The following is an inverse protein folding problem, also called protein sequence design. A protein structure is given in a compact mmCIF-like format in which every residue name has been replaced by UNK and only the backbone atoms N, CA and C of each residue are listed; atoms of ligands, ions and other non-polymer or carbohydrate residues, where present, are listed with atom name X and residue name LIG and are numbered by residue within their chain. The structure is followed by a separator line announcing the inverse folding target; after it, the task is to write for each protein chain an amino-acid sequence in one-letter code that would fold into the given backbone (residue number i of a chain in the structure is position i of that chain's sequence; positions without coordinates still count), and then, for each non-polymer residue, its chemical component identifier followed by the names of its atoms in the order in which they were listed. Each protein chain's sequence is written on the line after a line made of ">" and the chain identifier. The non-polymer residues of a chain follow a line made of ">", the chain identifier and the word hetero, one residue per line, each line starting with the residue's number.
data_IF_626156585152
#
_entry.id   IF_626156585152
#
_cell.length_a   1.000
_cell.length_b   1.000
_cell.length_c   1.000
_cell.angle_alpha   90.00
_cell.angle_beta   90.00
_cell.angle_gamma   90.00
#
_symmetry.space_group_name_H-M   'P 1'
#
loop_
_entity.id
_entity.type
_entity.pdbx_description
1 polymer ?
#
# COMPACT_ATOMS: atom_id res chain seq x y z
N UNK A 1 3.03 -4.63 18.83
CA UNK A 1 2.65 -3.47 18.93
C UNK A 1 1.81 -2.34 19.89
N UNK A 2 0.69 -3.05 20.65
CA UNK A 2 -0.30 -2.86 21.28
C UNK A 2 0.39 -1.96 22.81
N UNK A 3 1.65 -1.90 23.23
CA UNK A 3 2.11 -1.34 24.26
C UNK A 3 2.41 0.13 23.65
N UNK A 4 2.50 0.81 22.67
CA UNK A 4 3.35 1.56 22.53
C UNK A 4 1.59 2.43 22.30
N UNK A 5 0.81 2.06 21.65
CA UNK A 5 -0.60 2.83 21.99
C UNK A 5 -1.10 3.05 23.02
N UNK A 6 -1.18 2.08 24.07
CA UNK A 6 -1.76 2.01 25.35
C UNK A 6 -0.79 3.19 26.21
N UNK A 7 0.41 3.46 25.99
CA UNK A 7 1.36 4.13 26.29
C UNK A 7 0.88 5.83 25.72
N UNK A 8 0.59 5.96 24.29
CA UNK A 8 -0.11 6.91 23.88
C UNK A 8 -1.51 7.66 24.46
N UNK A 9 -2.32 6.08 24.37
CA UNK A 9 -3.59 6.48 25.24
C UNK A 9 -3.17 7.46 26.44
N UNK A 10 -2.42 6.57 27.62
CA UNK A 10 -2.23 6.97 28.61
C UNK A 10 -2.01 8.67 28.96
N UNK A 11 -0.95 8.54 27.78
CA UNK A 11 -0.74 9.94 28.23
C UNK A 11 -1.39 11.44 27.75
N UNK A 12 -2.61 11.02 26.79
CA UNK A 12 -3.23 11.51 26.16
C UNK A 12 -4.47 11.95 27.22
N UNK A 13 -4.73 10.70 28.09
CA UNK A 13 -5.89 11.34 28.93
C UNK A 13 -4.89 11.84 30.43
N UNK A 14 -3.41 11.33 30.80
CA UNK A 14 -2.90 12.68 31.52
C UNK A 14 -2.68 14.21 30.80
N UNK A 15 -2.84 14.23 29.63
CA UNK A 15 -2.88 15.89 28.99
C UNK A 15 -4.17 16.28 29.45
N UNK A 16 -5.25 15.49 29.39
CA UNK A 16 -6.45 16.31 28.84
C UNK A 16 -6.69 16.21 30.87
N UNK A 17 -6.13 15.67 31.96
CA UNK A 17 -6.29 16.44 33.10
C UNK A 17 -5.30 17.71 33.28
N UNK A 18 -4.08 17.46 32.85
CA UNK A 18 -3.02 18.67 32.89
C UNK A 18 -3.91 19.84 32.34
N UNK A 19 -4.16 19.81 30.81
CA UNK A 19 -4.95 21.10 30.43
C UNK A 19 -6.31 21.53 31.39
N UNK A 20 -6.80 20.37 31.70
CA UNK A 20 -8.08 21.01 32.60
C UNK A 20 -7.75 21.79 33.88
N UNK A 21 -6.82 21.42 34.62
CA UNK A 21 -5.96 21.94 35.74
C UNK A 21 -5.95 23.33 35.33
N UNK A 22 -4.63 23.57 34.70
CA UNK A 22 -4.07 24.81 33.98
C UNK A 22 -5.30 25.51 34.02
N UNK A 23 -6.61 25.23 33.07
CA UNK A 23 -7.50 26.15 32.57
C UNK A 23 -8.54 26.51 33.44
N UNK A 24 -8.41 26.03 34.81
CA UNK A 24 -9.48 26.31 36.04
C UNK A 24 -11.06 25.73 35.47
N UNK A 25 -10.74 24.47 35.36
CA UNK A 25 -11.57 23.52 34.90
C UNK A 25 -11.82 22.44 35.72
N UNK A 26 -12.09 22.67 37.39
CA UNK A 26 -12.20 21.55 38.22
C UNK A 26 -13.44 20.78 38.00
N UNK A 27 -14.55 21.12 37.57
CA UNK A 27 -15.91 20.81 36.96
C UNK A 27 -15.56 19.56 35.76
N UNK A 28 -14.71 19.42 34.72
CA UNK A 28 -13.91 18.35 34.01
C UNK A 28 -13.10 17.46 34.56
N UNK A 29 -12.24 17.69 35.68
CA UNK A 29 -11.37 17.05 36.53
C UNK A 29 -12.45 16.00 36.94
N UNK A 30 -13.35 15.98 37.66
CA UNK A 30 -14.54 15.53 38.61
C UNK A 30 -14.95 14.88 37.10
N UNK A 31 -15.78 15.17 36.11
CA UNK A 31 -16.46 14.49 35.05
C UNK A 31 -15.41 13.04 35.18
N UNK A 32 -14.35 13.54 34.80
CA UNK A 32 -12.85 13.02 33.86
C UNK A 32 -12.85 11.86 35.09
N UNK A 33 -12.66 11.82 36.32
CA UNK A 33 -12.95 10.78 36.86
C UNK A 33 -13.69 9.64 37.20
N UNK A 34 -14.93 10.77 37.38
CA UNK A 34 -16.59 9.94 37.96
C UNK A 34 -16.56 9.14 36.60
N UNK A 35 -16.32 9.09 35.21
CA UNK A 35 -16.27 8.71 34.25
C UNK A 35 -15.53 7.27 33.90
N UNK A 36 -14.53 7.82 33.62
CA UNK A 36 -12.86 6.63 33.27
C UNK A 36 -12.57 6.19 34.90
N UNK A 37 -12.63 6.17 36.15
CA UNK A 37 -12.58 5.17 37.41
C UNK A 37 -12.59 4.18 37.36
N UNK A 38 -14.11 3.52 36.59
CA UNK A 38 -14.19 1.80 36.40
C UNK A 38 -12.87 1.22 35.14
N UNK A 39 -12.19 2.09 33.96
CA UNK A 39 -11.54 1.71 33.32
C UNK A 39 -9.54 1.64 34.06
N UNK A 40 -9.82 2.70 34.70
CA UNK A 40 -8.44 2.84 35.16
C UNK A 40 -8.15 2.52 36.75
N UNK A 41 -8.90 2.71 37.73
CA UNK A 41 -8.73 1.89 38.96
C UNK A 41 -8.13 0.46 39.19
N UNK A 42 -7.43 -0.28 38.02
CA UNK A 42 -7.04 -1.16 38.20
C UNK A 42 -5.71 -1.28 37.38
N UNK A 43 -5.81 -0.49 37.05
CA UNK A 43 -4.05 0.16 36.18
C UNK A 43 -3.23 0.92 37.28
N UNK A 44 -1.90 0.06 37.56
CA UNK A 44 -1.32 0.78 38.89
C UNK A 44 -0.91 1.99 38.31
N UNK A 45 -0.32 2.40 37.22
CA UNK A 45 0.08 3.81 36.35
C UNK A 45 -0.77 4.68 36.58
N UNK A 46 -2.06 5.04 37.39
CA UNK A 46 -3.21 5.48 37.58
C UNK A 46 -3.47 5.88 39.16
N UNK A 47 -2.96 5.22 39.82
CA UNK A 47 -2.87 4.74 41.18
C UNK A 47 -2.90 6.59 42.16
N UNK A 48 -1.74 7.11 41.11
CA UNK A 48 -1.50 8.52 42.38
C UNK A 48 -2.29 9.27 41.43
N UNK A 49 -2.75 8.88 40.29
CA UNK A 49 -3.35 10.34 39.83
C UNK A 49 -4.65 10.43 40.26
N UNK A 50 -5.52 9.58 40.90
CA UNK A 50 -6.50 9.56 41.77
C UNK A 50 -6.86 10.58 42.77
N UNK A 51 -5.48 11.07 43.43
CA UNK A 51 -5.30 12.29 44.38
C UNK A 51 -5.24 13.42 43.50
N UNK A 52 -4.89 13.70 42.31
CA UNK A 52 -5.05 14.85 41.47
C UNK A 52 -5.75 15.79 42.32
N UNK A 53 -6.68 15.36 42.19
CA UNK A 53 -8.14 16.98 42.14
C UNK A 53 -7.91 17.20 43.71
N UNK A 54 -6.99 16.30 44.46
CA UNK A 54 -7.05 17.05 45.83
C UNK A 54 -5.73 17.81 46.21
N UNK A 55 -4.75 17.58 45.50
CA UNK A 55 -3.61 18.80 45.18
C UNK A 55 -3.87 20.00 44.92
N UNK A 56 -3.25 21.13 45.89
CA UNK A 56 -3.60 22.29 45.61
C UNK A 56 -2.35 22.86 44.35
N UNK A 57 -1.12 22.45 44.22
CA UNK A 57 -0.49 22.94 43.29
C UNK A 57 0.12 21.89 42.94
N UNK A 58 -0.26 20.76 41.79
CA UNK A 58 0.25 19.57 41.00
C UNK A 58 1.31 19.82 40.62
N UNK A 59 2.19 21.17 39.85
CA UNK A 59 2.92 21.31 39.25
C UNK A 59 4.52 21.48 40.00
N UNK A 60 3.93 21.54 41.11
CA UNK A 60 4.98 21.68 41.87
C UNK A 60 5.14 20.12 42.74
N UNK A 61 4.51 19.30 42.91
CA UNK A 61 4.17 17.47 43.12
C UNK A 61 5.46 16.86 42.08
N UNK A 62 6.03 16.43 42.96
CA UNK A 62 7.35 15.85 42.22
C UNK A 62 6.65 14.61 41.43
N UNK A 63 5.71 14.01 41.19
CA UNK A 63 4.58 12.89 41.28
C UNK A 63 4.26 13.96 39.29
N UNK A 64 4.00 14.44 39.69
CA UNK A 64 2.98 15.41 38.60
C UNK A 64 3.98 16.18 37.68
N UNK A 65 4.80 17.35 38.27
CA UNK A 65 5.75 18.42 37.90
C UNK A 65 6.08 17.99 36.18
N UNK A 66 7.04 17.06 36.00
CA UNK A 66 6.88 16.53 34.63
C UNK A 66 5.78 16.84 33.46
N UNK A 67 4.81 16.54 33.87
CA UNK A 67 3.55 16.51 33.02
C UNK A 67 2.84 17.61 32.64
N UNK A 68 3.51 18.50 34.05
CA UNK A 68 3.11 20.21 33.66
C UNK A 68 4.30 20.99 32.60
N UNK A 69 5.31 20.14 32.16
CA UNK A 69 6.68 20.87 31.49
C UNK A 69 6.29 20.60 29.79
N UNK A 70 6.63 22.33 29.38
CA UNK A 70 6.37 22.25 27.97
C UNK A 70 7.13 21.66 27.03
N UNK A 71 7.94 20.73 27.42
CA UNK A 71 8.79 19.59 26.93
C UNK A 71 7.91 18.47 27.02
N UNK A 72 7.24 18.11 27.81
CA UNK A 72 6.39 17.02 28.12
C UNK A 72 5.19 16.99 27.10
N UNK A 73 4.65 17.94 26.94
CA UNK A 73 3.35 18.43 25.85
C UNK A 73 3.68 18.30 24.13
N UNK A 74 4.97 18.91 24.13
CA UNK A 74 5.46 18.99 22.62
C UNK A 74 5.95 17.68 22.05
N UNK A 75 6.24 17.12 23.18
CA UNK A 75 7.15 15.61 23.16
C UNK A 75 5.73 14.42 22.73
N UNK A 76 4.93 14.87 23.55
CA UNK A 76 3.90 14.16 23.28
C UNK A 76 2.47 14.24 21.83
N UNK A 77 2.80 15.55 22.07
CA UNK A 77 1.91 15.95 20.55
C UNK A 77 2.65 15.77 19.18
N UNK A 78 4.07 15.49 19.01
CA UNK A 78 4.90 14.78 17.85
C UNK A 78 4.80 13.46 17.83
N UNK A 79 4.55 12.80 18.90
CA UNK A 79 4.21 10.96 19.22
C UNK A 79 3.06 10.56 18.64
N UNK A 80 2.03 11.56 19.19
CA UNK A 80 0.60 11.83 18.60
C UNK A 80 0.24 11.93 17.05
N UNK A 81 1.14 12.72 16.39
CA UNK A 81 1.27 13.46 14.98
C UNK A 81 1.78 12.12 14.19
N UNK A 82 3.04 11.65 14.64
CA UNK A 82 3.35 10.52 13.86
C UNK A 82 2.42 9.33 14.06
N UNK A 83 2.01 9.02 15.45
CA UNK A 83 1.21 8.14 15.00
C UNK A 83 -0.43 7.90 14.23
N UNK A 84 -0.64 9.32 13.84
CA UNK A 84 -2.04 9.79 13.52
C UNK A 84 -1.44 9.61 11.73
N UNK A 85 -0.01 10.40 11.65
CA UNK A 85 0.16 10.45 10.09
C UNK A 85 0.47 8.56 9.47
N UNK A 86 0.61 7.62 10.30
CA UNK A 86 1.23 6.34 9.78
C UNK A 86 0.32 5.67 10.33
N UNK A 87 -1.36 6.07 10.86
CA UNK A 87 -2.66 5.71 10.74
C UNK A 87 -3.29 5.66 9.31
N UNK A 88 -3.57 7.11 9.06
CA UNK A 88 -3.84 7.32 8.16
C UNK A 88 -3.08 7.33 6.88
N UNK A 89 -1.91 6.78 6.84
CA UNK A 89 -1.36 6.37 5.33
C UNK A 89 -2.04 4.99 5.69
N UNK A 90 -2.46 4.11 6.04
CA UNK A 90 -2.77 2.72 6.32
C UNK A 90 -4.43 2.88 5.62
N UNK A 91 -4.82 3.58 6.00
CA UNK A 91 -6.74 3.90 5.74
C UNK A 91 -6.69 4.26 4.07
N UNK A 92 -8.04 3.29 3.21
CA UNK A 92 -8.63 3.79 2.32
C UNK A 92 -8.09 5.32 1.69
N UNK A 93 -7.52 5.40 0.64
CA UNK A 93 -7.48 6.91 0.07
C UNK A 93 -9.27 7.19 -0.05
N UNK A 94 -10.02 8.64 0.96
CA UNK A 94 -10.99 8.51 0.50
C UNK A 94 -11.65 9.25 -0.86
N UNK A 95 -12.60 8.22 -1.36
CA UNK A 95 -12.71 8.26 -2.70
C UNK A 95 -12.93 9.73 -3.76
N UNK A 96 -13.01 10.99 -2.58
CA UNK A 96 -13.01 12.02 -3.33
C UNK A 96 -11.86 12.76 -3.74
N UNK A 97 -10.62 12.08 -3.06
CA UNK A 97 -9.35 12.38 -3.25
C UNK A 97 -8.56 12.04 -4.63
N UNK A 98 -9.48 10.31 -5.38
CA UNK A 98 -9.47 9.96 -6.66
C UNK A 98 -9.87 10.65 -7.49
N UNK A 99 -11.16 11.84 -7.57
CA UNK A 99 -11.60 12.43 -8.28
C UNK A 99 -11.13 12.63 -9.22
N UNK A 100 -10.04 13.94 -8.75
CA UNK A 100 -9.48 14.51 -9.91
C UNK A 100 -8.59 13.58 -10.95
N UNK A 101 -7.82 12.45 -9.95
CA UNK A 101 -6.82 11.37 -10.59
C UNK A 101 -7.96 10.62 -12.00
N UNK A 102 -8.61 10.38 -11.46
CA UNK A 102 -10.17 9.35 -11.96
C UNK A 102 -10.39 10.58 -13.46
N UNK A 103 -10.73 11.28 -13.22
CA UNK A 103 -11.00 12.38 -14.05
C UNK A 103 -9.86 12.63 -15.06
N UNK A 104 -8.52 12.59 -14.71
CA UNK A 104 -7.58 12.88 -15.57
C UNK A 104 -6.96 11.57 -16.24
N UNK A 105 -7.44 10.60 -16.04
CA UNK A 105 -7.31 9.27 -16.84
C UNK A 105 -7.79 8.91 -17.62
N UNK A 106 -9.93 9.17 -16.91
CA UNK A 106 -11.22 9.23 -17.77
C UNK A 106 -10.90 10.24 -19.31
N UNK A 107 -10.17 11.48 -19.36
CA UNK A 107 -10.14 12.14 -19.99
C UNK A 107 -8.95 11.95 -20.76
N UNK A 108 -7.48 11.25 -20.23
CA UNK A 108 -6.28 10.61 -21.39
C UNK A 108 -7.18 9.19 -21.94
N UNK A 109 -7.79 8.61 -21.83
CA UNK A 109 -8.48 7.87 -22.34
C UNK A 109 -9.37 7.96 -23.54
N UNK A 110 -10.29 8.87 -23.05
CA UNK A 110 -10.99 9.37 -24.58
C UNK A 110 -10.05 10.05 -25.56
N UNK A 111 -9.47 10.87 -25.23
CA UNK A 111 -8.01 11.35 -26.20
C UNK A 111 -7.41 10.18 -26.68
N UNK A 112 -7.22 9.22 -26.58
CA UNK A 112 -6.74 7.86 -27.25
C UNK A 112 -7.52 7.05 -28.21
N UNK A 113 -8.78 7.01 -27.16
CA UNK A 113 -9.63 6.77 -28.39
C UNK A 113 -9.97 7.61 -29.36
N UNK A 114 -10.41 8.61 -29.05
CA UNK A 114 -10.33 9.60 -30.45
C UNK A 114 -9.61 9.61 -31.55
N UNK A 115 -8.16 9.63 -30.72
CA UNK A 115 -6.91 9.43 -31.70
C UNK A 115 -6.98 8.00 -32.54
N UNK A 116 -7.31 7.09 -31.78
CA UNK A 116 -7.83 5.63 -32.80
C UNK A 116 -8.57 5.62 -33.53
N UNK A 117 -10.10 6.53 -33.36
CA UNK A 117 -10.89 6.55 -33.97
C UNK A 117 -10.36 7.11 -35.71
N UNK A 118 -9.62 8.19 -35.55
CA UNK A 118 -8.95 9.09 -36.25
C UNK A 118 -8.38 8.34 -37.42
N UNK A 119 -7.28 7.35 -36.57
CA UNK A 119 -6.63 7.04 -37.53
C UNK A 119 -7.60 5.45 -38.13
N UNK A 120 -8.25 4.85 -37.73
CA UNK A 120 -9.10 3.80 -38.60
C UNK A 120 -10.03 4.44 -39.39
N UNK A 121 -10.17 5.87 -39.08
CA UNK A 121 -11.14 6.52 -40.19
C UNK A 121 -10.24 6.66 -41.63
N UNK A 122 -8.58 7.76 -41.49
CA UNK A 122 -7.83 7.34 -42.69
C UNK A 122 -7.45 6.28 -43.30
N UNK A 123 -7.75 5.15 -42.49
CA UNK A 123 -6.87 4.06 -42.96
C UNK A 123 -8.02 3.53 -43.91
N UNK A 124 -9.56 3.22 -43.40
CA UNK A 124 -10.92 3.01 -44.08
C UNK A 124 -11.01 4.00 -44.88
N UNK A 125 -10.57 5.34 -45.17
CA UNK A 125 -10.91 5.94 -46.34
C UNK A 125 -9.59 5.90 -47.88
N UNK A 126 -8.44 5.89 -47.01
CA UNK A 126 -7.57 4.75 -47.89
C UNK A 126 -7.36 3.88 -48.15
N UNK A 127 -8.69 2.48 -47.83
CA UNK A 127 -8.72 1.54 -48.60
C UNK A 127 -9.69 1.22 -49.54
N UNK A 128 -10.33 2.71 -49.66
CA UNK A 128 -11.41 3.20 -50.78
C UNK A 128 -10.55 3.73 -51.98
N UNK A 129 -9.97 4.38 -52.04
CA UNK A 129 -9.40 4.36 -53.16
C UNK A 129 -8.01 3.31 -53.79
N UNK A 130 -8.12 2.33 -53.09
CA UNK A 130 -7.13 1.24 -54.09
C UNK A 130 -8.12 0.70 -54.85
N UNK A 131 -8.40 0.85 -56.25
CA UNK A 131 -9.01 0.99 -57.48
C UNK A 131 -9.58 -0.29 -58.02
N UNK A 132 -10.35 -1.06 -57.62
CA UNK A 132 -10.57 -2.42 -57.84
C UNK A 132 -10.93 -2.05 -59.33
N UNK A 133 -9.47 -2.31 -60.44
CA UNK A 133 -9.63 -2.78 -61.60
C UNK A 133 -9.82 -4.17 -61.75
N UNK A 134 -11.19 -4.61 -62.32
CA UNK A 134 -11.74 -5.81 -62.29
C UNK A 134 -10.55 -6.56 -63.39
N UNK A 135 -9.77 -7.37 -62.58
CA UNK A 135 -9.14 -8.38 -63.41
C UNK A 135 -10.03 -9.64 -63.61
N UNK A 136 -10.05 -9.43 -64.82
CA UNK A 136 -10.97 -10.77 -65.48
C UNK A 136 -10.08 -11.98 -65.65
N UNK A 137 -10.60 -12.58 -64.15
CA UNK A 137 -9.74 -13.88 -63.97
C UNK A 137 -11.16 -15.44 -64.92
N UNK A 138 -10.68 -15.57 -66.32
CA UNK A 138 -11.07 -16.94 -66.61
C UNK A 138 -11.52 -17.63 -65.40
N UNK A 139 -13.13 -18.35 -65.73
CA UNK A 139 -13.00 -19.30 -64.18
C UNK A 139 -12.05 -20.87 -64.70
N UNK A 140 -11.58 -20.64 -63.80
CA UNK A 140 -10.85 -22.38 -63.15
C UNK A 140 -11.76 -23.46 -63.39
N UNK A 141 -11.85 -24.60 -64.07
CA UNK A 141 -12.78 -26.00 -64.34
C UNK A 141 -13.22 -25.79 -62.73
N UNK A 142 -13.96 -26.60 -62.44
CA UNK A 142 -14.70 -26.86 -61.56
C UNK A 142 -14.00 -28.11 -60.42
N UNK A 143 -13.38 -27.81 -59.22
CA UNK A 143 -13.04 -28.97 -58.32
C UNK A 143 -12.62 -28.46 -57.17
N UNK A 144 -13.59 -27.15 -56.77
CA UNK A 144 -13.23 -26.53 -55.02
C UNK A 144 -14.36 -26.86 -54.46
N UNK A 145 -15.17 -27.81 -54.87
CA UNK A 145 -16.46 -28.35 -53.99
C UNK A 145 -16.32 -29.52 -52.54
N UNK A 146 -15.21 -30.14 -53.02
CA UNK A 146 -15.35 -31.12 -51.71
C UNK A 146 -15.06 -31.23 -50.13
N UNK A 147 -14.18 -30.27 -49.98
CA UNK A 147 -13.71 -30.23 -48.43
C UNK A 147 -14.65 -29.90 -47.47
N UNK A 148 -15.89 -28.86 -47.86
CA UNK A 148 -17.74 -28.86 -47.02
C UNK A 148 -18.12 -30.28 -46.76
N UNK A 149 -18.17 -30.81 -47.66
CA UNK A 149 -18.89 -32.18 -47.96
C UNK A 149 -18.71 -33.18 -46.85
N UNK A 150 -17.09 -33.05 -46.24
CA UNK A 150 -16.67 -33.95 -46.01
C UNK A 150 -17.16 -34.11 -44.54
N UNK A 151 -17.18 -32.63 -43.84
CA UNK A 151 -16.99 -32.56 -42.46
C UNK A 151 -18.96 -32.93 -42.20
N UNK A 152 -19.61 -32.82 -42.93
CA UNK A 152 -21.15 -33.63 -42.98
C UNK A 152 -21.76 -34.98 -42.40
N UNK A 153 -20.85 -35.72 -43.41
CA UNK A 153 -20.75 -37.02 -42.97
C UNK A 153 -20.37 -38.32 -42.03
N UNK A 154 -19.16 -37.47 -40.92
CA UNK A 154 -18.70 -38.00 -39.65
C UNK A 154 -19.56 -38.17 -38.84
N UNK A 155 -20.69 -38.78 -38.99
CA UNK A 155 -21.66 -39.16 -37.67
C UNK A 155 -22.29 -40.63 -38.21
N UNK A 156 -21.22 -41.57 -38.33
CA UNK A 156 -21.43 -43.14 -38.27
C UNK A 156 -20.03 -44.02 -37.33
N UNK A 157 -19.64 -43.92 -36.59
CA UNK A 157 -19.04 -45.50 -36.50
C UNK A 157 -17.07 -45.42 -36.46
N UNK A 158 -16.98 -45.21 -34.73
CA UNK A 158 -15.81 -45.52 -33.93
C UNK A 158 -14.36 -45.30 -34.45
N UNK A 159 -13.75 -44.87 -33.58
CA UNK A 159 -12.05 -44.94 -33.24
C UNK A 159 -11.14 -44.58 -34.23
N UNK A 160 -10.51 -43.13 -34.29
CA UNK A 160 -9.23 -43.26 -34.00
C UNK A 160 -8.19 -42.18 -34.28
N UNK A 161 -8.85 -41.00 -33.35
CA UNK A 161 -8.43 -39.41 -33.46
C UNK A 161 -6.63 -39.40 -32.60
N UNK A 162 -5.99 -39.94 -32.96
CA UNK A 162 -4.68 -39.95 -32.34
C UNK A 162 -3.69 -39.61 -33.28
N UNK A 163 -3.65 -39.25 -34.63
CA UNK A 163 -3.22 -39.46 -35.77
C UNK A 163 -3.14 -37.43 -36.12
N UNK A 164 -4.14 -36.98 -36.36
CA UNK A 164 -4.61 -35.72 -36.74
C UNK A 164 -3.59 -34.53 -35.71
N UNK A 165 -3.99 -34.58 -34.65
CA UNK A 165 -2.90 -33.54 -33.97
C UNK A 165 -1.48 -33.48 -34.08
N UNK A 166 -1.01 -34.34 -35.17
CA UNK A 166 0.84 -34.52 -34.78
C UNK A 166 1.32 -34.30 -35.67
N UNK A 167 0.43 -33.54 -36.86
CA UNK A 167 0.50 -32.75 -38.14
C UNK A 167 0.25 -31.57 -37.61
N UNK A 168 -0.01 -30.62 -36.89
CA UNK A 168 -0.36 -29.75 -36.56
C UNK A 168 0.39 -28.73 -35.93
N UNK A 169 1.07 -29.96 -34.54
CA UNK A 169 2.38 -29.04 -33.86
C UNK A 169 3.64 -29.14 -34.85
N UNK A 170 3.54 -29.60 -35.58
CA UNK A 170 5.38 -29.08 -36.73
C UNK A 170 5.41 -28.34 -37.12
N UNK A 171 4.33 -27.71 -37.78
CA UNK A 171 4.73 -26.41 -38.32
C UNK A 171 4.59 -24.94 -37.80
N UNK A 172 4.85 -24.94 -36.18
CA UNK A 172 5.13 -23.43 -35.50
C UNK A 172 6.17 -23.48 -34.96
N UNK A 173 7.13 -24.77 -35.37
CA UNK A 173 8.70 -24.88 -35.01
C UNK A 173 9.92 -24.07 -35.86
N UNK A 174 10.21 -23.35 -36.93
CA UNK A 174 10.63 -23.10 -37.66
C UNK A 174 10.60 -21.80 -38.31
N UNK A 175 11.19 -20.92 -37.39
CA UNK A 175 11.67 -19.59 -37.44
C UNK A 175 12.03 -18.74 -39.14
N UNK A 176 10.80 -17.51 -38.86
CA UNK A 176 12.17 -16.35 -39.42
C UNK A 176 11.28 -14.98 -38.97
N UNK A 177 11.62 -14.87 -37.50
CA UNK A 177 11.39 -12.96 -37.40
C UNK A 177 12.63 -12.85 -36.33
N UNK A 178 13.28 -11.38 -37.14
CA UNK A 178 14.60 -11.14 -36.50
C UNK A 178 14.08 -10.00 -35.33
N UNK A 179 15.22 -10.99 -34.41
CA UNK A 179 15.67 -10.36 -33.09
C UNK A 179 16.12 -8.91 -33.20
N UNK A 180 15.72 -8.33 -31.73
CA UNK A 180 16.97 -7.50 -31.23
C UNK A 180 16.86 -7.43 -29.46
N UNK A 181 17.79 -7.77 -29.12
CA UNK A 181 18.20 -7.30 -27.56
C UNK A 181 17.92 -7.81 -26.62
N UNK A 182 18.75 -8.42 -25.84
CA UNK A 182 19.27 -8.37 -24.44
C UNK A 182 18.77 -9.20 -23.56
N UNK A 183 19.04 -10.76 -23.17
CA UNK A 183 20.55 -11.25 -22.44
C UNK A 183 20.24 -10.45 -21.06
N UNK A 184 20.45 -10.68 -19.69
CA UNK A 184 20.81 -11.98 -18.94
C UNK A 184 20.01 -12.19 -18.10
N UNK A 185 20.05 -13.60 -17.81
CA UNK A 185 19.61 -14.24 -16.87
C UNK A 185 20.38 -13.95 -15.38
N UNK A 186 20.65 -13.71 -14.07
CA UNK A 186 21.23 -13.60 -13.11
C UNK A 186 20.42 -13.73 -11.44
N UNK A 187 20.20 -14.89 -11.22
CA UNK A 187 21.46 -14.96 -10.19
C UNK A 187 20.99 -14.93 -8.51
N UNK A 188 19.97 -15.29 -7.90
CA UNK A 188 19.78 -15.72 -6.57
C UNK A 188 20.93 -15.41 -5.54
N UNK A 189 20.48 -14.57 -4.78
CA UNK A 189 20.92 -13.85 -3.81
C UNK A 189 20.24 -13.35 -2.28
N UNK A 190 20.69 -14.75 -1.68
CA UNK A 190 20.31 -15.15 0.05
C UNK A 190 20.78 -13.91 0.45
N UNK A 191 20.38 -13.20 1.28
CA UNK A 191 20.75 -12.51 2.46
C UNK A 191 20.01 -12.95 3.67
N UNK A 192 20.99 -13.74 4.50
CA UNK A 192 20.99 -14.19 5.92
C UNK A 192 21.13 -13.25 6.61
N UNK A 193 20.07 -13.02 7.17
CA UNK A 193 20.22 -12.36 9.06
C UNK A 193 21.76 -12.77 9.75
N UNK A 194 22.11 -11.86 10.08
CA UNK A 194 23.37 -12.08 10.85
C UNK A 194 23.30 -10.47 12.09
N UNK A 195 22.75 -10.99 13.56
CA UNK A 195 22.65 -10.56 14.63
C UNK A 195 24.05 -11.14 15.54
N UNK A 196 24.38 -9.99 16.09
CA UNK A 196 25.29 -10.17 17.33
C UNK A 196 25.90 -8.85 17.52
N UNK A 197 25.71 -8.53 18.44
CA UNK A 197 26.26 -8.34 19.59
C UNK A 197 27.33 -7.76 20.63
N UNK A 198 27.52 -6.36 20.65
CA UNK A 198 28.38 -6.09 22.26
C UNK A 198 29.79 -6.39 22.15
N UNK A 199 30.38 -4.79 22.56
CA UNK A 199 31.21 -4.80 23.42
C UNK A 199 31.66 -3.38 23.81
N UNK A 200 30.76 -3.23 24.93
CA UNK A 200 31.63 -1.94 25.97
C UNK A 200 33.20 -2.67 26.09
N UNK A 201 34.23 -1.69 26.44
CA UNK A 201 35.44 -1.88 27.02
C UNK A 201 35.34 -0.21 27.74
N UNK A 202 35.19 -0.63 29.18
CA UNK A 202 35.35 0.77 30.01
C UNK A 202 36.81 0.16 31.15
N UNK A 203 37.90 0.49 31.37
CA UNK A 203 38.62 0.45 31.96
C UNK A 203 39.75 1.21 31.76
N UNK A 204 40.55 2.00 32.17
CA UNK A 204 40.79 2.05 34.02
C UNK A 204 41.87 3.07 34.22
N UNK A 205 41.76 3.86 35.25
CA UNK A 205 43.51 4.46 35.72
C UNK A 205 42.66 5.76 36.78
N UNK A 206 42.76 5.60 37.83
CA UNK A 206 43.39 6.03 38.68
C UNK A 206 43.62 7.32 39.61
N UNK A 207 42.99 7.42 40.56
CA UNK A 207 43.26 8.55 41.42
C UNK A 207 44.37 8.78 41.95
N UNK A 208 44.54 10.18 42.19
CA UNK A 208 45.67 10.93 43.15
C UNK A 208 44.88 11.92 43.51
N UNK A 209 44.99 12.26 44.84
CA UNK A 209 44.74 13.41 46.31
C UNK A 209 45.69 14.00 45.81
N UNK A 210 46.03 15.88 45.65
CA UNK A 210 46.82 16.09 46.51
C UNK A 210 45.90 18.00 46.87
N UNK A 211 46.05 18.40 48.27
CA UNK A 211 45.70 19.39 48.60
C UNK A 211 45.70 20.72 48.26
N UNK A 212 45.78 21.69 48.42
CA UNK A 212 45.78 22.98 48.85
C UNK A 212 44.23 23.99 48.44
#
# INVERSE_FOLDING_TARGET
>A
NMTGVKKLENAILKMYLVNAIVSNKSDKVAEFFNKMTPELQNREEWKDWFMLPYIKNPEENPVFSLYFTKHWQDTLLVSLHNFLASVFQYMPTPTLMSFEEDANKINKMEAKIESLKKQLALLSEKSQEAIITPCQVDPPPHDIYDDFYTIAQENSVMDNQAKSLKNLIRNIGSGSSPILGRKDNAGGMKKRLGSMSGRSNKSGGQSYLYET
#
